data_IF_636218287242
#
_entry.id   IF_636218287242
#
_cell.length_a   1.000
_cell.length_b   1.000
_cell.length_c   1.000
_cell.angle_alpha   90.00
_cell.angle_beta   90.00
_cell.angle_gamma   90.00
#
_symmetry.space_group_name_H-M   'P 1'
#
loop_
_entity.id
_entity.type
_entity.pdbx_description
1 polymer ?
#
# COMPACT_ATOMS: atom_id res chain seq x y z
N UNK A 1 -3.52 9.46 -7.84
CA UNK A 1 -2.70 8.92 -9.14
C UNK A 1 -3.10 7.76 -9.43
N UNK A 2 -2.82 6.93 -10.49
CA UNK A 2 -2.68 5.74 -10.99
C UNK A 2 -1.89 4.46 -10.99
N UNK A 3 -2.11 3.68 -11.20
CA UNK A 3 -1.24 2.64 -11.41
C UNK A 3 -1.58 1.10 -12.14
N UNK A 4 -0.38 0.84 -12.92
CA UNK A 4 -0.84 -0.23 -13.66
C UNK A 4 -0.16 -1.45 -12.64
N UNK A 5 0.17 -2.47 -11.98
CA UNK A 5 0.55 -3.21 -11.48
C UNK A 5 1.06 -4.95 -11.99
N UNK A 6 2.36 -5.27 -12.21
CA UNK A 6 2.44 -6.19 -12.72
C UNK A 6 3.49 -6.93 -11.61
N UNK A 7 2.60 -7.83 -10.78
CA UNK A 7 3.26 -8.67 -9.47
C UNK A 7 3.64 -9.39 -9.92
N UNK A 8 4.34 -10.05 -10.54
CA UNK A 8 4.68 -11.36 -11.23
C UNK A 8 6.01 -10.89 -12.08
N UNK A 9 5.90 -9.86 -12.38
CA UNK A 9 7.44 -9.25 -13.43
C UNK A 9 8.18 -8.22 -12.26
N UNK A 10 7.24 -7.91 -11.12
CA UNK A 10 8.29 -6.63 -10.10
C UNK A 10 8.20 -5.36 -10.97
N UNK A 11 7.28 -4.74 -11.68
CA UNK A 11 7.03 -3.45 -11.95
C UNK A 11 5.78 -3.22 -11.70
N UNK A 12 6.01 -2.08 -12.09
CA UNK A 12 4.89 -0.59 -11.68
C UNK A 12 5.00 0.25 -12.60
N UNK A 13 4.05 0.75 -13.19
CA UNK A 13 3.70 2.16 -14.16
C UNK A 13 2.83 2.66 -12.60
N UNK A 14 3.44 4.25 -12.60
CA UNK A 14 2.55 5.11 -11.58
C UNK A 14 2.86 6.50 -12.42
N UNK A 15 1.68 6.95 -12.81
CA UNK A 15 1.18 7.97 -12.87
C UNK A 15 0.67 9.33 -12.28
N UNK A 16 0.85 10.17 -12.16
CA UNK A 16 0.54 11.51 -12.12
C UNK A 16 1.35 12.92 -12.46
N UNK A 17 0.07 13.70 -12.54
CA UNK A 17 0.04 14.77 -13.18
C UNK A 17 0.71 14.74 -14.63
N UNK A 18 1.69 15.31 -14.71
CA UNK A 18 2.21 15.21 -16.67
C UNK A 18 3.53 13.96 -16.31
N UNK A 19 3.57 12.99 -15.21
CA UNK A 19 4.78 12.48 -15.16
C UNK A 19 4.10 10.58 -15.60
N UNK A 20 5.08 9.93 -15.87
CA UNK A 20 4.63 8.65 -15.64
C UNK A 20 6.25 7.85 -15.50
N UNK A 21 6.36 6.67 -15.12
CA UNK A 21 7.60 6.40 -14.05
C UNK A 21 6.98 4.75 -14.15
N UNK A 22 8.11 4.28 -14.93
CA UNK A 22 7.95 2.79 -14.74
C UNK A 22 8.97 2.24 -13.67
N UNK A 23 8.42 1.96 -12.58
CA UNK A 23 9.08 1.37 -11.53
C UNK A 23 9.49 0.03 -12.04
N UNK A 24 10.93 -0.72 -11.48
CA UNK A 24 11.28 -2.01 -11.39
C UNK A 24 11.72 -2.48 -9.62
N UNK A 25 10.70 -2.80 -9.80
CA UNK A 25 10.81 -2.77 -7.81
C UNK A 25 11.55 -4.17 -6.99
N UNK A 26 12.32 -4.42 -8.02
CA UNK A 26 13.65 -5.60 -7.71
C UNK A 26 14.26 -4.86 -8.35
N UNK A 27 14.79 -3.96 -9.41
CA UNK A 27 16.24 -3.44 -8.83
C UNK A 27 15.78 -1.88 -9.87
N UNK A 28 15.84 -0.82 -8.76
CA UNK A 28 15.54 0.38 -9.28
C UNK A 28 16.24 1.15 -10.51
N UNK A 29 17.12 0.95 -10.68
CA UNK A 29 18.02 1.30 -11.40
C UNK A 29 17.34 1.43 -12.82
N UNK A 30 17.13 0.39 -13.24
CA UNK A 30 15.99 0.21 -14.39
C UNK A 30 14.50 0.53 -14.46
N UNK A 31 14.10 1.43 -13.48
CA UNK A 31 13.30 2.32 -13.97
C UNK A 31 13.36 3.46 -14.94
N UNK A 32 12.30 3.89 -15.10
CA UNK A 32 12.35 5.05 -16.32
C UNK A 32 11.38 6.06 -16.00
N UNK A 33 11.73 7.30 -16.72
CA UNK A 33 10.57 8.50 -16.59
C UNK A 33 10.16 8.73 -17.56
N UNK A 34 8.79 9.43 -18.02
CA UNK A 34 8.56 10.03 -18.92
C UNK A 34 8.11 11.32 -18.41
N UNK A 35 7.96 12.51 -19.27
CA UNK A 35 7.99 13.94 -18.38
C UNK A 35 6.78 14.30 -20.11
N UNK A 36 5.76 15.13 -19.81
CA UNK A 36 5.10 15.63 -20.61
C UNK A 36 5.46 14.49 -22.01
N UNK A 37 5.47 13.16 -21.79
CA UNK A 37 5.20 12.15 -22.93
C UNK A 37 6.27 11.98 -23.93
N UNK A 38 7.93 12.65 -23.10
CA UNK A 38 9.40 12.29 -23.39
C UNK A 38 10.49 11.36 -22.52
N UNK A 39 11.00 10.96 -22.69
CA UNK A 39 11.76 10.02 -22.06
C UNK A 39 12.79 10.96 -21.73
N UNK A 40 12.75 11.32 -19.98
CA UNK A 40 13.66 11.65 -19.22
C UNK A 40 14.55 11.25 -18.68
N UNK A 41 16.02 11.67 -18.80
CA UNK A 41 17.37 11.54 -18.65
C UNK A 41 17.90 12.69 -17.48
N UNK A 42 17.02 13.65 -17.10
CA UNK A 42 17.77 14.73 -16.37
C UNK A 42 18.24 14.91 -15.23
N UNK A 43 18.77 15.43 -14.37
CA UNK A 43 18.97 15.64 -13.03
C UNK A 43 18.21 14.89 -12.07
N UNK A 44 16.63 15.40 -12.18
CA UNK A 44 15.45 15.39 -11.40
C UNK A 44 14.97 13.73 -11.66
N UNK A 45 15.41 12.73 -12.71
CA UNK A 45 15.17 11.09 -12.92
C UNK A 45 15.20 10.52 -11.56
N UNK A 46 16.40 10.52 -10.60
CA UNK A 46 16.56 10.07 -9.26
C UNK A 46 14.97 10.08 -8.43
N UNK A 47 14.81 11.63 -8.47
CA UNK A 47 14.22 12.05 -7.37
C UNK A 47 12.31 11.93 -7.91
N UNK A 48 12.12 11.91 -9.00
CA UNK A 48 10.72 10.81 -9.95
C UNK A 48 10.50 9.53 -9.58
N UNK A 49 11.89 8.75 -9.30
CA UNK A 49 11.58 7.20 -9.11
C UNK A 49 11.55 7.44 -7.46
N UNK A 50 11.64 7.78 -6.60
CA UNK A 50 11.80 8.11 -5.30
C UNK A 50 10.21 8.79 -5.02
N UNK A 51 9.45 9.20 -5.94
CA UNK A 51 8.52 10.00 -5.14
C UNK A 51 7.54 9.13 -5.51
N UNK A 52 7.59 8.31 -6.78
CA UNK A 52 7.04 7.24 -7.65
C UNK A 52 6.84 5.85 -6.51
N UNK A 53 8.40 5.55 -6.42
CA UNK A 53 7.75 4.37 -5.34
C UNK A 53 7.33 4.36 -3.88
N UNK A 54 7.78 5.99 -3.30
CA UNK A 54 7.11 6.29 -2.27
C UNK A 54 5.15 6.34 -2.32
N UNK A 55 5.02 6.86 -3.37
CA UNK A 55 2.88 6.88 -3.89
C UNK A 55 3.00 5.50 -4.00
N UNK A 56 3.91 4.64 -4.72
CA UNK A 56 3.00 3.38 -5.19
C UNK A 56 3.12 2.37 -3.37
N UNK A 57 4.53 2.60 -2.44
CA UNK A 57 4.20 1.81 -1.28
C UNK A 57 3.21 2.88 -0.53
N UNK A 58 2.93 3.77 -0.38
CA UNK A 58 1.75 4.66 0.37
C UNK A 58 0.45 3.76 -0.09
N UNK A 59 0.21 4.00 -0.91
CA UNK A 59 -1.26 3.92 -1.95
C UNK A 59 -1.51 2.34 -2.23
N UNK A 60 -0.91 1.65 -2.54
CA UNK A 60 -0.76 -0.08 -2.12
C UNK A 60 -0.78 -0.53 -0.88
N UNK A 61 0.03 -0.06 -0.01
CA UNK A 61 -1.07 -0.31 1.41
C UNK A 61 -2.27 -0.33 2.01
N UNK A 62 -3.37 0.64 1.10
CA UNK A 62 -4.65 0.54 1.24
C UNK A 62 -5.08 -0.31 0.63
N UNK A 63 -4.38 -1.18 -0.46
CA UNK A 63 -5.17 -1.78 -1.29
C UNK A 63 -4.63 -3.48 -1.06
N UNK A 64 -3.43 -3.77 -0.35
CA UNK A 64 -2.69 -4.85 -0.33
C UNK A 64 -2.53 -5.23 0.93
N UNK A 65 -2.25 -4.30 2.22
CA UNK A 65 -1.63 -4.74 2.86
C UNK A 65 -1.96 -6.03 3.55
N UNK A 66 -3.22 -6.43 3.34
CA UNK A 66 -3.64 -8.00 4.27
C UNK A 66 -2.83 -9.12 3.23
N UNK A 67 -2.70 -8.68 2.36
CA UNK A 67 -2.05 -9.93 1.66
C UNK A 67 -0.27 -10.09 1.90
N UNK A 68 0.09 -9.06 2.38
CA UNK A 68 1.48 -8.89 2.28
C UNK A 68 2.55 -8.97 3.79
N UNK A 69 1.34 -9.66 4.91
CA UNK A 69 1.33 -9.76 6.05
C UNK A 69 2.23 -10.88 6.71
N UNK A 70 2.69 -11.98 5.31
CA UNK A 70 3.69 -12.96 5.43
C UNK A 70 5.33 -12.59 4.70
N UNK A 71 5.10 -11.21 4.20
CA UNK A 71 6.10 -10.48 3.36
C UNK A 71 7.63 -10.42 4.55
N UNK A 72 8.33 -11.00 3.62
CA UNK A 72 9.95 -10.85 4.63
C UNK A 72 9.87 -9.66 5.08
N UNK A 73 10.55 -9.46 6.67
CA UNK A 73 10.49 -8.06 7.27
C UNK A 73 9.28 -7.99 7.60
N UNK A 74 7.91 -8.84 8.12
CA UNK A 74 6.97 -8.46 8.72
C UNK A 74 6.90 -9.29 9.85
N UNK A 75 6.59 -8.71 11.25
CA UNK A 75 6.26 -9.19 12.38
C UNK A 75 5.01 -9.29 12.52
N UNK A 76 4.23 -10.90 12.99
CA UNK A 76 2.69 -10.87 13.30
C UNK A 76 2.46 -11.51 14.78
N UNK A 77 1.91 -10.63 15.87
CA UNK A 77 1.28 -11.23 16.66
C UNK A 77 -0.16 -11.34 17.00
N UNK A 78 -0.57 -12.37 17.35
CA UNK A 78 -2.53 -12.40 18.07
C UNK A 78 -2.13 -11.49 19.35
N UNK A 79 -2.90 -10.59 19.84
CA UNK A 79 -3.08 -10.06 20.55
C UNK A 79 -4.89 -9.69 21.69
N UNK A 80 -4.95 -9.92 22.47
CA UNK A 80 -6.42 -9.50 23.10
C UNK A 80 -6.78 -8.72 24.01
N UNK A 81 -7.69 -8.09 23.04
CA UNK A 81 -8.06 -6.34 23.57
C UNK A 81 -9.40 -6.43 24.07
N UNK A 82 -10.15 -5.42 24.49
CA UNK A 82 -11.83 -5.22 24.76
C UNK A 82 -12.39 -5.75 23.94
N UNK A 83 -12.20 -5.60 22.66
CA UNK A 83 -13.14 -6.17 21.31
C UNK A 83 -12.77 -7.59 21.03
N UNK A 84 -12.23 -8.38 21.99
CA UNK A 84 -11.68 -9.74 21.16
C UNK A 84 -10.49 -10.05 20.26
N UNK A 85 -9.83 -11.06 19.92
CA UNK A 85 -8.53 -11.51 19.45
C UNK A 85 -8.58 -9.85 18.40
N UNK A 86 -7.18 -9.48 18.23
CA UNK A 86 -6.53 -8.66 16.80
C UNK A 86 -5.23 -9.53 16.62
N UNK A 87 -4.44 -8.94 14.98
CA UNK A 87 -3.38 -8.88 14.94
C UNK A 87 -2.66 -7.77 14.82
N UNK A 88 -1.53 -7.70 15.72
CA UNK A 88 -0.85 -7.07 15.70
C UNK A 88 0.18 -7.38 14.57
N UNK A 89 0.28 -6.24 13.52
CA UNK A 89 1.24 -6.57 12.48
C UNK A 89 2.50 -5.04 12.40
N UNK A 90 3.73 -6.02 12.37
CA UNK A 90 4.85 -4.99 12.64
C UNK A 90 5.82 -4.69 11.47
N UNK A 91 6.03 -4.05 10.30
CA UNK A 91 7.33 -3.64 9.45
C UNK A 91 8.50 -3.50 9.99
N UNK A 92 9.34 -4.43 10.33
CA UNK A 92 10.73 -4.78 11.02
C UNK A 92 12.00 -3.91 9.86
N UNK A 93 11.52 -4.27 8.43
CA UNK A 93 12.22 -3.84 7.52
C UNK A 93 11.54 -4.07 6.33
N UNK A 94 12.30 -2.97 5.08
CA UNK A 94 11.35 -3.08 3.71
C UNK A 94 10.57 -1.78 3.82
N UNK A 95 10.23 -1.36 2.32
CA UNK A 95 9.03 -0.33 2.64
C UNK A 95 10.17 0.70 3.01
N UNK A 96 8.85 2.18 2.71
CA UNK A 96 9.38 3.56 3.28
C UNK A 96 9.79 3.69 4.78
N UNK A 97 8.80 2.99 5.14
CA UNK A 97 8.87 3.54 6.87
C UNK A 97 8.66 1.99 7.64
N UNK A 98 9.98 1.68 8.03
CA UNK A 98 10.20 0.18 8.61
C UNK A 98 10.29 0.86 10.40
N UNK A 99 9.17 0.09 11.49
CA UNK A 99 9.09 0.09 12.24
C UNK A 99 7.89 0.71 12.92
N UNK A 100 7.24 0.69 11.31
CA UNK A 100 5.49 1.16 11.40
C UNK A 100 4.54 0.14 11.81
N UNK A 101 3.69 -0.20 12.82
CA UNK A 101 2.76 -1.42 13.51
C UNK A 101 1.40 -0.52 13.37
N UNK A 102 0.42 -1.91 13.16
CA UNK A 102 -0.98 -2.02 12.86
C UNK A 102 -1.51 -2.72 13.75
N UNK A 103 -2.59 -2.94 14.28
CA UNK A 103 -3.37 -3.15 14.89
C UNK A 103 -4.85 -3.60 14.93
N UNK A 104 -4.86 -4.59 13.50
CA UNK A 104 -5.90 -4.95 13.04
C UNK A 104 -6.91 -5.75 13.68
N UNK A 105 -8.38 -5.64 13.44
CA UNK A 105 -9.44 -6.02 13.87
C UNK A 105 -10.05 -6.51 12.30
N UNK A 106 -10.35 -7.94 12.94
CA UNK A 106 -10.49 -9.04 11.92
C UNK A 106 -12.35 -9.40 12.77
N UNK A 107 -13.14 -9.53 11.43
CA UNK A 107 -14.38 -10.00 11.65
C UNK A 107 -14.30 -11.94 11.85
N UNK A 108 -15.49 -12.46 11.88
CA UNK A 108 -15.42 -14.16 12.36
C UNK A 108 -14.71 -14.52 11.07
N UNK A 109 -14.99 -14.29 10.18
CA UNK A 109 -14.16 -15.19 8.79
C UNK A 109 -12.81 -14.57 8.48
N UNK A 110 -12.07 -13.90 9.63
CA UNK A 110 -10.79 -13.13 9.40
C UNK A 110 -10.76 -12.03 8.58
N UNK A 111 -11.59 -11.48 7.79
CA UNK A 111 -11.12 -10.38 7.06
C UNK A 111 -11.40 -9.07 7.98
N UNK A 112 -10.28 -8.60 7.30
CA UNK A 112 -10.00 -6.80 8.02
C UNK A 112 -11.15 -6.08 8.06
N UNK A 113 -11.62 -5.57 9.38
CA UNK A 113 -12.51 -4.26 8.83
C UNK A 113 -12.29 -3.30 9.56
N UNK A 114 -11.18 -3.22 9.93
CA UNK A 114 -10.90 -1.81 10.80
C UNK A 114 -9.14 -1.97 11.35
N UNK A 115 -8.21 -1.47 11.43
CA UNK A 115 -6.70 -1.40 12.52
C UNK A 115 -6.83 0.36 13.25
N UNK A 116 -6.04 0.31 13.98
CA UNK A 116 -5.13 0.82 14.64
C UNK A 116 -4.02 1.27 14.15
N UNK A 117 -3.07 2.27 13.88
CA UNK A 117 -1.47 2.59 13.40
C UNK A 117 -0.64 3.35 14.53
N UNK A 118 0.60 2.95 14.46
CA UNK A 118 1.69 3.74 14.90
C UNK A 118 2.43 3.44 13.79
N UNK A 119 2.31 4.96 13.31
CA UNK A 119 3.45 5.22 12.07
C UNK A 119 4.23 6.15 12.52
N UNK A 120 5.54 6.17 12.03
CA UNK A 120 6.32 7.43 12.24
C UNK A 120 6.12 9.25 11.29
N UNK A 121 5.40 8.98 10.57
CA UNK A 121 5.34 10.27 9.74
C UNK A 121 3.97 10.75 10.78
N UNK A 122 3.43 10.27 11.40
CA UNK A 122 2.07 10.95 12.53
C UNK A 122 2.85 10.80 13.68
N UNK A 123 2.67 11.84 14.28
CA UNK A 123 3.35 11.91 15.84
C UNK A 123 2.18 11.03 17.08
N UNK A 124 0.84 11.25 16.51
CA UNK A 124 -0.37 10.27 17.23
C UNK A 124 -0.16 9.44 16.78
N UNK A 125 -0.43 7.90 17.95
CA UNK A 125 -0.64 6.44 17.76
C UNK A 125 -1.55 6.34 18.00
N UNK A 126 -2.35 5.34 17.37
CA UNK A 126 -3.13 4.33 17.63
C UNK A 126 -4.53 5.49 16.61
N UNK A 127 -4.17 5.71 15.61
CA UNK A 127 -5.21 6.65 14.74
C UNK A 127 -5.87 5.70 14.07
N UNK A 128 -7.31 5.35 13.83
CA UNK A 128 -8.20 3.98 13.41
C UNK A 128 -8.18 4.14 11.88
N UNK A 129 -8.33 3.33 11.18
CA UNK A 129 -8.61 3.54 9.97
C UNK A 129 -9.54 2.33 9.63
N UNK A 130 -10.35 1.95 8.68
CA UNK A 130 -11.52 1.30 8.27
C UNK A 130 -11.04 0.09 7.22
N UNK A 131 -11.40 -0.95 6.94
CA UNK A 131 -11.64 -1.49 5.87
C UNK A 131 -12.67 -2.11 5.35
N UNK A 132 -13.37 -1.19 4.43
CA UNK A 132 -14.58 -1.14 4.07
C UNK A 132 -14.63 -1.39 2.30
N UNK A 133 -16.17 -1.67 1.79
CA UNK A 133 -16.52 -1.99 0.39
C UNK A 133 -15.61 -3.02 0.00
N UNK A 134 -15.50 -4.19 0.35
CA UNK A 134 -14.54 -5.12 -0.02
C UNK A 134 -15.24 -5.93 -1.45
N UNK A 135 -14.64 -5.71 -2.56
CA UNK A 135 -14.75 -5.93 -3.86
C UNK A 135 -14.02 -7.43 -4.48
N UNK A 136 -14.66 -8.14 -5.16
CA UNK A 136 -14.48 -9.68 -5.70
C UNK A 136 -13.76 -9.44 -7.51
N UNK A 137 -12.16 -9.27 -7.50
CA UNK A 137 -11.61 -9.25 -9.13
C UNK A 137 -11.98 -10.13 -9.99
N UNK A 138 -11.72 -10.05 -11.05
CA UNK A 138 -11.91 -11.03 -12.24
C UNK A 138 -11.00 -12.37 -12.39
N UNK A 139 -9.62 -11.69 -10.92
CA UNK A 139 -8.51 -13.03 -10.69
C UNK A 139 -9.12 -13.74 -9.37
N UNK A 140 -10.18 -12.87 -8.84
CA UNK A 140 -10.81 -13.38 -7.85
C UNK A 140 -9.99 -13.02 -6.12
N UNK A 141 -8.92 -12.07 -6.51
CA UNK A 141 -8.73 -11.54 -5.50
C UNK A 141 -10.35 -10.34 -4.60
N UNK A 142 -9.65 -10.50 -3.59
CA UNK A 142 -10.95 -9.46 -2.58
C UNK A 142 -10.10 -8.38 -2.38
N UNK A 143 -10.38 -6.98 -2.38
CA UNK A 143 -9.43 -5.41 -2.30
C UNK A 143 -10.87 -4.84 -1.79
N UNK A 144 -10.35 -4.20 -0.69
CA UNK A 144 -11.03 -3.15 -0.12
C UNK A 144 -10.93 -1.83 -1.18
N UNK A 145 -12.74 -1.25 -1.47
CA UNK A 145 -12.59 0.41 -2.51
C UNK A 145 -12.41 1.35 -1.55
N UNK A 146 -12.91 1.05 -0.02
CA UNK A 146 -13.00 2.83 0.74
C UNK A 146 -12.66 2.37 2.34
N UNK A 147 -11.82 3.52 2.81
CA UNK A 147 -11.65 3.82 4.21
C UNK A 147 -11.47 4.73 4.47
N UNK A 148 -12.00 4.53 5.76
CA UNK A 148 -12.19 6.15 6.79
C UNK A 148 -11.07 6.30 7.48
N UNK A 149 -10.58 7.19 7.02
CA UNK A 149 -8.97 7.58 7.78
C UNK A 149 -9.64 9.30 8.53
N UNK A 150 -9.93 9.47 10.23
CA UNK A 150 -10.45 10.21 11.11
C UNK A 150 -10.99 11.14 10.18
N UNK A 151 -10.92 12.34 9.45
CA UNK A 151 -12.12 13.07 8.77
C UNK A 151 -12.30 12.94 7.27
N UNK A 152 -10.80 11.80 6.93
CA UNK A 152 -10.75 12.14 5.07
C UNK A 152 -11.51 10.25 4.97
N UNK A 153 -12.23 10.66 3.55
CA UNK A 153 -12.45 8.97 2.75
C UNK A 153 -11.37 8.94 2.17
N UNK A 154 -11.20 7.55 2.18
CA UNK A 154 -10.16 7.28 1.03
C UNK A 154 -10.76 6.60 0.17
N UNK A 155 -10.52 6.47 -1.04
CA UNK A 155 -11.27 5.64 -1.90
C UNK A 155 -10.71 5.07 -3.07
N UNK A 156 -10.36 3.91 -3.55
CA UNK A 156 -9.68 3.33 -4.20
C UNK A 156 -10.70 3.14 -5.26
N UNK A 157 -10.57 3.70 -6.53
CA UNK A 157 -11.47 3.79 -7.91
C UNK A 157 -10.67 3.10 -8.92
N UNK A 158 -11.91 2.13 -9.62
CA UNK A 158 -11.33 1.25 -10.78
C UNK A 158 -10.33 0.88 -11.03
N UNK A 159 -10.56 -0.48 -9.26
CA UNK A 159 -9.86 -1.28 -9.28
C UNK A 159 -10.24 -2.74 -9.80
N UNK A 160 -8.99 -2.96 -10.07
CA UNK A 160 -9.46 -4.28 -11.12
C UNK A 160 -8.13 -5.53 -10.93
N UNK A 161 -8.00 -6.38 -11.16
CA UNK A 161 -7.20 -7.49 -10.81
C UNK A 161 -7.63 -8.54 -12.06
N UNK A 162 -6.14 -9.47 -12.63
CA UNK A 162 -6.13 -9.76 -14.11
C UNK A 162 -4.98 -10.95 -13.36
N UNK A 163 -5.74 -11.99 -14.25
CA UNK A 163 -4.31 -13.52 -13.95
C UNK A 163 -3.81 -13.20 -14.98
#
# INVERSE_FOLDING_TARGET
HQYQWNRSEGKCNVRWDNLVVDLDLINKEKSSVILEGTLYSGPDKNKYINTALSYFNNDSFWLVAPYKVYDSGVERRLVKTENGDALLVTYISGGTTPGDSYLWHLDEKGVPTSFQMWVKIIPIGGISATWEQWLTTSSGAKLPGFHKLLFLDLVMSSVQGKK
#
